data_IF_067753510969
#
_entry.id   IF_067753510969
#
_cell.length_a   1.000
_cell.length_b   1.000
_cell.length_c   1.000
_cell.angle_alpha   90.00
_cell.angle_beta   90.00
_cell.angle_gamma   90.00
#
_symmetry.space_group_name_H-M   'P 1'
#
loop_
_entity.id
_entity.type
_entity.pdbx_description
1 polymer ?
#
# COMPACT_ATOMS: atom_id res chain seq x y z
N UNK A 1 19.11 -3.04 -1.93
CA UNK A 1 18.16 -4.23 -2.67
C UNK A 1 16.92 -3.66 -2.32
N UNK A 2 15.72 -3.53 -3.74
CA UNK A 2 14.89 -3.52 -4.02
C UNK A 2 14.13 -4.86 -3.18
N UNK A 3 13.75 -4.42 -2.04
CA UNK A 3 12.69 -6.47 -2.12
C UNK A 3 11.90 -6.90 -3.21
N UNK A 4 12.51 -8.14 -3.28
CA UNK A 4 11.86 -8.91 -3.92
C UNK A 4 9.88 -9.16 -4.11
N UNK A 5 9.46 -7.65 -5.07
CA UNK A 5 8.35 -7.75 -4.94
C UNK A 5 7.37 -8.77 -5.84
N UNK A 6 7.85 -9.80 -6.18
CA UNK A 6 7.07 -10.98 -6.73
C UNK A 6 6.44 -11.71 -6.24
N UNK A 7 6.26 -11.42 -5.46
CA UNK A 7 4.96 -12.57 -4.49
C UNK A 7 4.21 -11.64 -3.24
N UNK A 8 3.55 -10.80 -3.89
CA UNK A 8 2.38 -10.36 -3.34
C UNK A 8 1.85 -11.18 -3.64
N UNK A 9 1.02 -11.92 -2.88
CA UNK A 9 -0.56 -12.78 -2.72
C UNK A 9 -1.42 -12.25 -2.59
N UNK A 10 -2.18 -11.93 -3.94
CA UNK A 10 -3.47 -11.56 -3.89
C UNK A 10 -4.54 -11.18 -2.85
N UNK A 11 -4.99 -12.86 -2.52
CA UNK A 11 -5.68 -13.31 -1.38
C UNK A 11 -5.03 -12.78 0.30
N UNK A 12 -3.68 -13.07 0.33
CA UNK A 12 -3.33 -12.29 1.65
C UNK A 12 -3.85 -10.80 2.08
N UNK A 13 -3.56 -10.44 3.24
CA UNK A 13 -3.69 -9.49 4.23
C UNK A 13 -3.10 -8.99 4.76
N UNK A 14 -2.34 -7.78 4.35
CA UNK A 14 -1.15 -7.03 4.81
C UNK A 14 -0.99 -6.05 5.65
N UNK A 15 -0.50 -5.57 6.54
CA UNK A 15 -0.47 -4.41 7.56
C UNK A 15 -0.47 -3.17 6.64
N UNK A 16 -0.53 -2.56 7.41
CA UNK A 16 -0.28 -1.07 7.16
C UNK A 16 1.89 -0.98 6.46
N UNK A 17 2.22 -1.60 7.67
CA UNK A 17 3.36 -1.25 7.52
C UNK A 17 4.15 -2.15 6.26
N UNK A 18 3.56 -3.56 5.90
CA UNK A 18 3.83 -4.24 4.86
C UNK A 18 3.39 -3.53 3.27
N UNK A 19 2.27 -3.02 3.56
CA UNK A 19 1.78 -2.17 2.49
C UNK A 19 2.61 -0.84 2.04
N UNK A 20 3.00 -0.40 2.82
CA UNK A 20 4.22 0.73 3.17
C UNK A 20 5.86 0.50 2.48
N UNK A 21 6.57 -0.97 2.61
CA UNK A 21 7.49 -1.16 2.72
C UNK A 21 6.93 -2.05 0.91
N UNK A 22 6.30 -2.44 0.58
CA UNK A 22 5.69 -2.75 -0.98
C UNK A 22 5.02 -2.07 -1.78
N UNK A 23 4.57 -0.32 -1.82
CA UNK A 23 4.12 0.68 -2.11
C UNK A 23 5.46 1.58 -2.68
N UNK A 24 6.19 1.63 -1.35
CA UNK A 24 7.44 2.65 -1.67
C UNK A 24 6.53 4.13 -1.09
N UNK A 25 5.36 4.48 -0.21
CA UNK A 25 4.57 5.14 -0.11
C UNK A 25 4.97 5.38 1.35
N UNK A 26 4.54 6.65 1.99
CA UNK A 26 4.29 6.54 3.56
C UNK A 26 3.46 6.03 4.48
N UNK A 27 3.12 5.75 5.32
CA UNK A 27 1.80 5.02 5.93
C UNK A 27 1.04 6.52 6.18
N UNK A 28 1.25 7.76 6.05
CA UNK A 28 0.24 9.11 6.34
C UNK A 28 -0.28 8.66 4.88
N UNK A 29 0.53 8.87 3.91
CA UNK A 29 -0.29 8.14 2.34
C UNK A 29 -1.22 7.16 2.18
N UNK A 30 -1.17 6.31 3.21
CA UNK A 30 -1.67 4.99 2.86
C UNK A 30 -2.67 5.48 3.98
N UNK A 31 -2.86 6.24 5.19
CA UNK A 31 -4.14 6.28 5.58
C UNK A 31 -4.70 7.40 5.03
N UNK A 32 -4.20 8.71 4.15
CA UNK A 32 -5.04 9.05 3.67
C UNK A 32 -5.88 8.60 2.46
N UNK A 33 -4.89 7.53 1.76
CA UNK A 33 -6.38 6.80 0.76
C UNK A 33 -7.16 6.02 1.61
N UNK A 34 -7.09 6.15 2.32
CA UNK A 34 -8.15 4.80 3.55
C UNK A 34 -9.22 5.86 3.73
N UNK A 35 -8.94 7.56 3.58
CA UNK A 35 -9.83 8.30 4.15
C UNK A 35 -10.89 8.64 3.22
N UNK A 36 -10.77 8.56 2.08
CA UNK A 36 -11.37 8.83 0.65
C UNK A 36 -12.69 8.23 0.66
N UNK A 37 -13.73 9.23 -0.23
CA UNK A 37 -14.85 8.41 -0.33
C UNK A 37 -14.66 8.95 -2.22
N UNK A 38 -14.91 7.61 -2.66
CA UNK A 38 -14.72 6.13 -2.28
C UNK A 38 -13.17 6.28 -2.02
N UNK A 39 -12.76 4.62 -0.81
CA UNK A 39 -11.61 4.63 -1.18
C UNK A 39 -10.81 4.50 -1.92
N UNK A 40 -9.42 4.93 -1.79
CA UNK A 40 -8.66 4.32 -2.91
C UNK A 40 -7.54 3.17 -2.04
N UNK A 41 -7.55 3.02 -1.38
CA UNK A 41 -6.89 2.00 -0.87
C UNK A 41 -7.77 1.28 0.37
N UNK A 42 -8.75 0.51 0.50
CA UNK A 42 -9.76 -0.36 1.17
C UNK A 42 -8.80 -0.93 2.31
N UNK A 43 -9.46 -1.07 3.29
CA UNK A 43 -8.69 -2.14 4.59
C UNK A 43 -10.06 -2.58 5.57
N UNK A 44 -9.53 -4.19 5.93
CA UNK A 44 -10.58 -4.24 6.97
C UNK A 44 -9.90 -4.44 8.11
N UNK A 45 -10.53 -4.38 9.47
CA UNK A 45 -10.22 -4.14 10.54
C UNK A 45 -9.73 -5.70 11.00
N UNK A 46 -8.90 -5.92 11.51
CA UNK A 46 -8.39 -7.48 12.10
C UNK A 46 -9.51 -7.61 13.70
N UNK A 47 -9.98 -9.16 14.04
CA UNK A 47 -10.53 -9.29 15.00
C UNK A 47 -10.59 -8.54 16.06
N UNK A 48 -9.60 -8.41 16.59
CA UNK A 48 -9.21 -7.47 17.76
C UNK A 48 -9.40 -6.09 17.74
N UNK A 49 -9.27 -5.77 16.51
CA UNK A 49 -9.71 -3.99 15.84
C UNK A 49 -8.55 -3.30 16.07
N UNK A 50 -7.11 -3.66 16.14
CA UNK A 50 -6.24 -3.06 16.43
C UNK A 50 -5.33 -3.10 15.22
N UNK A 51 -5.60 -3.48 14.04
CA UNK A 51 -4.53 -3.50 13.15
C UNK A 51 -5.54 -3.28 11.39
N UNK A 52 -4.87 -2.59 10.66
CA UNK A 52 -5.90 -2.41 9.90
C UNK A 52 -5.08 -3.32 8.77
N UNK A 53 -5.77 -3.84 8.21
CA UNK A 53 -5.40 -5.14 7.24
C UNK A 53 -5.57 -4.79 5.42
N UNK A 54 -4.69 -4.76 4.54
CA UNK A 54 -5.17 -4.36 3.33
C UNK A 54 -4.69 -5.62 2.26
N UNK A 55 -6.01 -5.92 1.24
CA UNK A 55 -5.76 -7.12 0.56
C UNK A 55 -4.68 -6.88 -0.34
N UNK A 56 -4.21 -8.17 -1.12
CA UNK A 56 -2.79 -7.94 -1.21
C UNK A 56 -3.04 -7.61 -2.91
N UNK A 57 -4.37 -7.90 -3.80
CA UNK A 57 -5.45 -7.62 -4.75
C UNK A 57 -5.37 -5.90 -4.52
N UNK A 58 -5.35 -4.82 -3.72
CA UNK A 58 -5.71 -3.90 -3.36
C UNK A 58 -4.08 -2.85 -3.91
N UNK A 59 -3.36 -3.94 -3.38
CA UNK A 59 -1.76 -3.63 -3.23
C UNK A 59 -1.01 -3.53 -4.71
N UNK A 60 -1.56 -4.67 -5.38
CA UNK A 60 -1.07 -4.41 -6.62
C UNK A 60 -1.45 -3.66 -7.64
N UNK A 61 -3.03 -3.27 -7.17
CA UNK A 61 -3.51 -2.42 -7.95
C UNK A 61 -3.09 -1.46 -8.01
N UNK A 62 -2.59 -0.94 -6.44
CA UNK A 62 -2.04 0.64 -6.87
C UNK A 62 -0.72 0.79 -7.06
N UNK A 63 0.00 -0.35 -7.28
CA UNK A 63 1.06 -0.64 -8.16
C UNK A 63 1.43 -0.44 -9.55
N UNK A 64 0.12 -1.21 -9.90
CA UNK A 64 0.08 -1.01 -11.46
C UNK A 64 -0.83 0.92 -11.81
N UNK A 65 -1.40 1.16 -10.88
CA UNK A 65 -2.14 2.46 -11.11
C UNK A 65 -2.03 3.46 -9.75
N UNK A 66 -0.35 4.34 -9.80
CA UNK A 66 -0.50 4.74 -8.85
C UNK A 66 -0.73 6.36 -8.78
N UNK A 67 -1.49 6.52 -7.70
CA UNK A 67 -2.30 7.45 -7.74
C UNK A 67 -1.57 8.69 -7.35
N UNK A 68 -0.39 8.82 -7.08
CA UNK A 68 1.00 9.90 -7.02
C UNK A 68 1.88 9.44 -7.75
N UNK A 69 2.86 10.27 -8.54
CA UNK A 69 4.12 10.20 -9.15
C UNK A 69 4.88 9.91 -7.94
N UNK A 70 4.92 8.20 -8.12
CA UNK A 70 6.61 8.06 -7.16
C UNK A 70 7.31 8.69 -7.70
N UNK A 71 7.88 9.11 -6.28
CA UNK A 71 8.68 10.53 -6.01
C UNK A 71 9.82 10.52 -7.13
N UNK A 72 10.02 11.58 -7.82
CA UNK A 72 11.17 12.08 -8.98
C UNK A 72 12.39 11.65 -8.07
N UNK A 73 12.72 10.19 -8.69
CA UNK A 73 14.46 10.12 -8.59
C UNK A 73 15.27 10.83 -8.61
N UNK A 74 15.89 11.86 -7.57
CA UNK A 74 16.35 12.79 -7.59
C UNK A 74 18.06 12.32 -8.88
N UNK A 75 17.59 13.14 -9.56
CA UNK A 75 18.77 12.94 -10.74
C UNK A 75 19.76 13.37 -9.86
N UNK A 76 20.80 11.76 -10.08
CA UNK A 76 22.44 11.92 -9.16
C UNK A 76 22.89 12.43 -9.93
N UNK A 77 23.31 14.38 -9.12
CA UNK A 77 24.29 15.10 -10.04
C UNK A 77 25.74 14.60 -9.85
#
# INVERSE_FOLDING_TARGET
MRPDFQRIVPDLLYSVMAARKLLGISHTTIYEYMRQSPPVLPYRRSENGWHRLILGSDIIFLLDHPQVKRGRKRKKR
#
